data_IF_587237476316
#
_entry.id   IF_587237476316
#
_cell.length_a   1.000
_cell.length_b   1.000
_cell.length_c   1.000
_cell.angle_alpha   90.00
_cell.angle_beta   90.00
_cell.angle_gamma   90.00
#
_symmetry.space_group_name_H-M   'P 1'
#
loop_
_entity.id
_entity.type
_entity.pdbx_description
1 polymer ?
#
# COMPACT_ATOMS: atom_id res chain seq x y z
N UNK A 1 16.20 -5.21 15.71
CA UNK A 1 14.82 -4.06 15.14
C UNK A 1 14.34 -4.79 14.24
N UNK A 2 13.15 -4.91 14.14
CA UNK A 2 12.24 -5.57 13.32
C UNK A 2 12.81 -4.26 11.58
N UNK A 3 13.01 -5.19 11.16
CA UNK A 3 13.29 -4.64 9.35
C UNK A 3 12.00 -3.83 8.86
N UNK A 4 12.03 -2.90 8.23
CA UNK A 4 11.00 -1.97 7.09
C UNK A 4 10.44 -2.86 6.60
N UNK A 5 10.91 -4.31 5.94
CA UNK A 5 9.82 -5.12 5.59
C UNK A 5 8.80 -5.85 6.15
N UNK A 6 9.17 -6.29 7.65
CA UNK A 6 8.31 -6.80 8.54
C UNK A 6 6.99 -5.88 8.82
N UNK A 7 7.55 -4.45 9.07
CA UNK A 7 6.75 -3.68 9.67
C UNK A 7 6.15 -3.30 8.38
N UNK A 8 6.27 -2.73 7.78
CA UNK A 8 5.53 -3.06 6.01
C UNK A 8 4.10 -3.80 6.04
N UNK A 9 5.07 -5.19 6.11
CA UNK A 9 3.76 -6.45 6.18
C UNK A 9 3.04 -6.34 7.22
N UNK A 10 3.33 -6.19 8.22
CA UNK A 10 1.93 -5.81 9.58
C UNK A 10 1.58 -5.07 9.31
N UNK A 11 1.73 -3.74 8.95
CA UNK A 11 0.50 -2.83 8.43
C UNK A 11 0.13 -3.06 7.02
N UNK A 12 0.24 -3.94 6.13
CA UNK A 12 -0.13 -4.27 5.12
C UNK A 12 -1.23 -5.71 5.38
N UNK A 13 -0.83 -6.43 6.82
CA UNK A 13 -1.74 -7.49 6.75
C UNK A 13 -3.01 -6.94 8.12
N UNK A 14 -2.55 -5.36 8.65
CA UNK A 14 -3.51 -5.22 9.89
C UNK A 14 -4.16 -4.18 9.63
N UNK A 15 -4.51 -4.25 8.05
CA UNK A 15 -5.33 -3.01 7.44
C UNK A 15 -6.48 -3.63 7.80
N UNK A 16 -8.30 -2.67 8.27
CA UNK A 16 -9.23 -3.27 8.33
C UNK A 16 -10.35 -3.67 7.23
N UNK A 17 -10.59 -4.69 7.40
CA UNK A 17 -11.78 -5.33 6.43
C UNK A 17 -12.49 -4.10 5.82
N UNK A 18 -13.17 -2.94 5.81
CA UNK A 18 -13.65 -1.90 5.27
C UNK A 18 -12.74 -1.21 4.07
N UNK A 19 -11.62 -1.40 4.58
CA UNK A 19 -9.84 -0.35 4.08
C UNK A 19 -10.07 -1.46 2.66
N UNK A 20 -9.43 -3.17 2.68
CA UNK A 20 -9.27 -4.09 2.25
C UNK A 20 -10.94 -4.16 1.28
N UNK A 21 -11.68 -3.84 1.42
CA UNK A 21 -12.95 -3.91 0.74
C UNK A 21 -12.92 -2.98 -0.27
N UNK A 22 -12.79 -1.87 0.09
CA UNK A 22 -12.50 -0.05 -0.36
C UNK A 22 -11.76 -0.51 -1.63
N UNK A 23 -10.28 -1.07 -1.29
CA UNK A 23 -9.40 -1.36 -1.99
C UNK A 23 -9.18 -2.19 -2.92
N UNK A 24 -10.13 -2.99 -3.09
CA UNK A 24 -10.74 -4.49 -4.25
C UNK A 24 -12.11 -3.48 -4.92
N UNK A 25 -12.61 -2.63 -4.69
CA UNK A 25 -14.10 -1.72 -4.98
C UNK A 25 -13.30 -0.72 -6.25
N UNK A 26 -12.27 -0.41 -5.72
CA UNK A 26 -11.10 0.76 -6.77
C UNK A 26 -10.80 -0.06 -7.49
N UNK A 27 -10.07 -1.21 -7.53
CA UNK A 27 -9.66 -2.03 -8.75
C UNK A 27 -10.55 -2.69 -9.67
N UNK A 28 -12.36 -2.57 -9.24
CA UNK A 28 -12.69 -3.47 -10.25
C UNK A 28 -13.29 -2.07 -10.98
N UNK A 29 -13.44 -2.78 -12.41
CA UNK A 29 -13.45 -1.86 -13.47
C UNK A 29 -15.08 -1.77 -13.40
N UNK A 30 -16.17 -2.57 -12.94
CA UNK A 30 -17.06 -2.63 -12.78
C UNK A 30 -17.81 -0.88 -12.03
N UNK A 31 -17.41 -0.87 -11.44
CA UNK A 31 -17.69 0.22 -10.53
C UNK A 31 -17.37 1.54 -11.01
N UNK A 32 -18.36 2.27 -10.94
CA UNK A 32 -18.42 3.76 -12.26
C UNK A 32 -17.35 4.64 -11.51
N UNK A 33 -16.64 5.45 -11.93
CA UNK A 33 -15.47 6.25 -12.16
C UNK A 33 -15.81 7.31 -10.97
N UNK A 34 -16.85 7.80 -11.14
CA UNK A 34 -17.60 8.97 -10.52
C UNK A 34 -16.96 8.84 -9.11
N UNK A 35 -17.62 7.63 -7.82
CA UNK A 35 -17.22 7.71 -6.62
C UNK A 35 -16.08 7.48 -6.48
N UNK A 36 -14.93 6.41 -7.53
CA UNK A 36 -13.78 6.55 -7.24
C UNK A 36 -12.95 7.99 -7.25
N UNK A 37 -13.05 8.61 -8.12
CA UNK A 37 -12.66 9.77 -8.19
C UNK A 37 -12.84 10.67 -7.17
N UNK A 38 -13.99 11.08 -6.39
CA UNK A 38 -14.76 11.68 -5.04
C UNK A 38 -13.68 10.79 -4.18
N UNK A 39 -13.62 9.18 -3.91
CA UNK A 39 -12.99 8.78 -2.64
C UNK A 39 -11.65 9.09 -2.76
N UNK A 40 -10.39 9.19 -3.90
CA UNK A 40 -9.87 9.76 -4.19
C UNK A 40 -9.39 11.04 -3.99
N UNK A 41 -10.11 11.88 -4.54
CA UNK A 41 -9.84 13.50 -4.00
C UNK A 41 -10.24 13.64 -2.73
N UNK A 42 -11.26 13.31 -1.67
CA UNK A 42 -11.26 13.27 -0.66
C UNK A 42 -9.65 12.65 0.24
N UNK A 43 -9.10 11.50 0.09
CA UNK A 43 -7.95 10.97 0.10
C UNK A 43 -6.60 11.74 0.02
N UNK A 44 -7.10 12.70 -0.81
CA UNK A 44 -5.50 13.83 -1.27
C UNK A 44 -5.70 14.43 -0.72
N UNK A 45 -6.64 15.70 -0.52
CA UNK A 45 -7.25 16.50 0.55
C UNK A 45 -6.53 16.61 1.60
N UNK A 46 -7.04 14.90 2.18
CA UNK A 46 -6.56 14.72 4.01
C UNK A 46 -4.83 14.38 3.67
N UNK A 47 -4.25 13.63 2.85
CA UNK A 47 -2.84 13.60 3.01
C UNK A 47 -2.22 14.70 2.35
N UNK A 48 -2.78 16.29 1.93
CA UNK A 48 -1.93 17.16 1.16
C UNK A 48 -1.57 18.21 2.17
N UNK A 49 -0.26 18.06 2.31
CA UNK A 49 0.38 18.95 3.37
C UNK A 49 0.08 20.47 3.30
N UNK A 50 -0.43 21.16 2.43
CA UNK A 50 -0.82 22.39 2.21
C UNK A 50 -2.50 22.83 2.73
N UNK A 51 -2.89 21.95 3.09
CA UNK A 51 -4.35 21.60 3.66
C UNK A 51 -4.10 21.39 5.03
N UNK A 52 -3.24 20.19 5.58
CA UNK A 52 -2.44 20.25 6.75
C UNK A 52 -2.42 20.70 7.83
N UNK A 53 -1.45 22.00 7.11
CA UNK A 53 -0.96 23.16 8.21
C UNK A 53 -2.47 24.10 8.29
N UNK A 54 -3.03 24.55 7.61
CA UNK A 54 -3.96 25.40 7.81
C UNK A 54 -5.33 24.56 8.64
N UNK A 55 -5.73 23.30 8.55
CA UNK A 55 -6.52 22.69 9.20
C UNK A 55 -6.37 21.88 10.83
N UNK A 56 -4.78 21.57 10.94
CA UNK A 56 -4.63 21.29 12.11
C UNK A 56 -4.95 21.37 13.28
N UNK A 57 -5.04 23.15 13.44
CA UNK A 57 -5.06 23.68 14.83
C UNK A 57 -6.24 23.41 15.16
N UNK A 58 -7.66 23.97 14.11
CA UNK A 58 -8.84 23.29 14.25
C UNK A 58 -9.60 22.17 14.29
N UNK A 59 -8.79 21.13 13.49
CA UNK A 59 -9.94 19.96 13.69
C UNK A 59 -8.99 18.73 14.45
N UNK A 60 -7.57 18.55 14.77
CA UNK A 60 -6.96 18.19 15.41
C UNK A 60 -6.56 16.53 14.13
N UNK A 61 -5.78 15.52 14.84
CA UNK A 61 -5.61 14.02 14.42
C UNK A 61 -6.55 13.39 14.74
N UNK A 62 -7.60 13.15 15.14
CA UNK A 62 -8.76 12.20 15.34
C UNK A 62 -9.95 12.86 14.63
N UNK A 63 -10.07 13.59 13.72
CA UNK A 63 -11.21 14.30 13.15
C UNK A 63 -10.56 14.44 11.78
N UNK A 64 -9.03 13.76 11.31
CA UNK A 64 -8.89 13.77 9.67
C UNK A 64 -8.72 12.11 9.40
N UNK A 65 -8.84 11.10 10.99
CA UNK A 65 -8.92 9.80 10.58
C UNK A 65 -10.21 9.21 10.80
N UNK A 66 -11.44 9.85 10.98
CA UNK A 66 -12.16 10.27 11.28
C UNK A 66 -13.12 10.54 9.86
N UNK A 67 -12.90 11.39 9.15
CA UNK A 67 -12.97 12.09 7.86
C UNK A 67 -12.22 10.73 7.05
N UNK A 68 -11.37 10.06 6.86
CA UNK A 68 -10.81 9.19 5.89
C UNK A 68 -11.71 8.05 6.39
N UNK A 69 -12.31 7.98 7.49
CA UNK A 69 -13.12 6.17 7.84
C UNK A 69 -14.71 6.85 6.95
N UNK A 70 -15.02 7.80 6.85
CA UNK A 70 -16.03 8.37 6.50
C UNK A 70 -15.87 8.49 5.04
N UNK A 71 -15.14 8.60 4.04
CA UNK A 71 -15.13 9.04 2.89
C UNK A 71 -14.92 7.27 2.52
N UNK A 72 -14.15 6.47 3.40
CA UNK A 72 -13.87 5.06 2.45
C UNK A 72 -15.16 4.14 2.80
N UNK A 73 -16.48 4.71 4.34
CA UNK A 73 -17.92 3.96 3.97
C UNK A 73 -18.72 4.35 3.04
N UNK A 74 -18.45 5.80 2.84
CA UNK A 74 -19.23 6.61 1.95
C UNK A 74 -19.06 5.58 0.22
N UNK A 75 -18.33 5.68 0.06
CA UNK A 75 -17.64 4.72 -1.13
C UNK A 75 -18.32 3.77 -1.21
N UNK A 76 -17.75 2.92 -0.15
CA UNK A 76 -18.64 1.29 0.09
C UNK A 76 -20.05 1.14 -0.31
N UNK A 77 -20.54 1.83 0.50
CA UNK A 77 -21.87 2.16 0.36
C UNK A 77 -22.69 3.30 -0.80
N UNK A 78 -21.96 4.05 -2.05
CA UNK A 78 -22.29 3.84 -3.09
C UNK A 78 -21.65 3.10 -4.04
N UNK A 79 -21.13 1.78 -4.02
CA UNK A 79 -21.08 0.97 -4.46
C UNK A 79 -22.22 -0.21 -4.57
N UNK A 80 -22.58 -0.73 -5.99
CA UNK A 80 -23.64 -1.73 -6.44
C UNK A 80 -23.45 -3.34 -5.37
N UNK A 81 -24.38 -3.35 -4.61
CA UNK A 81 -24.15 -4.29 -3.12
C UNK A 81 -23.78 -5.71 -3.76
N UNK A 82 -24.42 -6.56 -4.75
CA UNK A 82 -23.95 -7.88 -5.36
C UNK A 82 -22.30 -7.41 -5.73
N UNK A 83 -21.59 -6.70 -5.90
CA UNK A 83 -20.25 -6.16 -6.52
C UNK A 83 -19.24 -6.06 -5.10
N UNK A 84 -20.35 -5.24 -4.07
CA UNK A 84 -19.93 -5.73 -2.92
C UNK A 84 -19.79 -6.71 -1.83
N UNK A 85 -20.70 -7.33 -1.92
CA UNK A 85 -20.53 -9.23 -1.64
C UNK A 85 -20.11 -9.69 -1.68
N UNK A 86 -19.86 -9.47 -3.43
CA UNK A 86 -18.69 -10.57 -3.92
C UNK A 86 -17.26 -10.49 -3.89
N UNK A 87 -16.63 -9.01 -3.10
CA UNK A 87 -15.53 -8.99 -2.61
C UNK A 87 -15.49 -8.81 -1.14
N UNK A 88 -16.58 -9.00 -0.45
CA UNK A 88 -16.46 -9.54 1.26
C UNK A 88 -16.08 -11.41 0.84
N UNK A 89 -17.04 -11.51 0.27
CA UNK A 89 -16.56 -13.22 0.29
C UNK A 89 -15.38 -13.78 -0.17
N UNK A 90 -14.75 -12.78 -1.24
CA UNK A 90 -13.26 -13.04 -1.75
C UNK A 90 -12.41 -12.93 -0.46
N UNK A 91 -12.43 -11.71 0.40
CA UNK A 91 -11.96 -11.87 1.69
C UNK A 91 -11.90 -12.19 2.59
N UNK A 92 -13.19 -13.10 2.76
CA UNK A 92 -13.13 -13.77 3.80
C UNK A 92 -12.63 -14.98 3.07
N UNK A 93 -12.43 -15.54 2.37
CA UNK A 93 -11.83 -17.00 1.91
C UNK A 93 -10.48 -16.15 1.09
N UNK A 94 -10.09 -14.90 1.86
CA UNK A 94 -8.29 -14.81 1.44
C UNK A 94 -8.04 -15.05 0.09
N UNK A 95 -9.16 -14.76 -1.00
CA UNK A 95 -8.76 -15.14 -2.08
C UNK A 95 -8.78 -13.60 -3.29
N UNK A 96 -9.04 -12.73 -2.50
CA UNK A 96 -9.36 -11.11 -2.86
C UNK A 96 -8.44 -10.77 -3.77
N UNK A 97 -8.48 -9.73 -5.00
CA UNK A 97 -7.60 -8.76 -5.50
C UNK A 97 -6.53 -8.39 -4.17
N UNK A 98 -6.64 -7.72 -2.79
CA UNK A 98 -5.73 -7.01 -1.91
C UNK A 98 -4.94 -8.19 -2.07
N UNK A 99 -5.49 -9.67 -1.49
CA UNK A 99 -4.59 -10.38 -0.85
C UNK A 99 -3.87 -10.97 -2.31
N UNK A 100 -3.69 -11.12 -3.45
CA UNK A 100 -2.89 -11.14 -4.53
C UNK A 100 -2.06 -10.05 -4.78
N UNK A 101 -2.71 -8.90 -4.82
CA UNK A 101 -1.69 -7.55 -4.63
C UNK A 101 -0.61 -7.72 -3.88
N UNK A 102 -1.22 -8.18 -2.59
CA UNK A 102 0.08 -7.82 -0.93
C UNK A 102 1.05 -9.04 -1.30
N UNK A 103 0.41 -9.78 -1.82
CA UNK A 103 1.37 -11.18 -1.92
C UNK A 103 2.61 -10.82 -3.55
N UNK A 104 1.93 -10.25 -4.42
CA UNK A 104 2.67 -9.79 -5.50
C UNK A 104 3.70 -8.46 -4.90
N UNK A 105 3.45 -7.78 -4.05
CA UNK A 105 4.14 -6.68 -4.04
C UNK A 105 5.30 -7.41 -2.71
N UNK A 106 4.72 -7.97 -2.07
CA UNK A 106 6.37 -8.76 -1.17
C UNK A 106 6.79 -9.50 -1.73
N UNK A 107 6.62 -10.33 -2.60
CA UNK A 107 7.42 -11.05 -3.47
C UNK A 107 8.40 -9.96 -4.29
N UNK A 108 7.88 -9.08 -4.95
CA UNK A 108 8.60 -8.19 -6.27
C UNK A 108 9.46 -7.25 -5.16
N UNK A 109 9.11 -7.40 -3.59
CA UNK A 109 10.16 -6.21 -2.76
C UNK A 109 11.14 -7.79 -2.46
N UNK A 110 10.78 -8.82 -2.28
CA UNK A 110 11.54 -9.73 -1.91
C UNK A 110 12.67 -9.87 -3.22
N UNK A 111 12.73 -9.65 -4.16
CA UNK A 111 13.13 -9.89 -5.60
C UNK A 111 14.02 -8.48 -5.43
N UNK A 112 13.77 -7.83 -5.69
CA UNK A 112 14.29 -6.41 -5.74
C UNK A 112 15.62 -6.46 -4.48
N UNK A 113 14.99 -6.47 -3.23
CA UNK A 113 16.26 -6.74 -2.62
C UNK A 113 17.39 -7.37 -3.15
N UNK A 114 16.96 -9.17 -3.50
CA UNK A 114 17.65 -9.79 -3.45
C UNK A 114 18.82 -9.25 -5.25
N UNK A 115 18.28 -8.66 -5.53
CA UNK A 115 19.00 -7.89 -6.58
C UNK A 115 20.18 -7.05 -6.04
N UNK A 116 19.87 -5.96 -5.25
CA UNK A 116 20.37 -5.38 -4.81
C UNK A 116 21.24 -6.01 -3.80
N UNK A 117 22.16 -6.54 -2.93
CA UNK A 117 21.79 -7.62 -2.43
C UNK A 117 23.36 -8.13 -3.25
N UNK A 118 23.27 -9.23 -4.29
CA UNK A 118 23.25 -9.70 -5.68
C UNK A 118 24.85 -8.22 -6.31
N UNK A 119 24.13 -7.24 -6.41
CA UNK A 119 25.00 -6.32 -6.99
C UNK A 119 25.93 -5.37 -6.13
N UNK A 120 25.79 -5.74 -4.83
CA UNK A 120 27.02 -5.13 -3.63
C UNK A 120 27.38 -6.25 -3.93
N UNK A 121 27.14 -7.50 -3.84
CA UNK A 121 28.28 -8.72 -3.71
C UNK A 121 29.05 -8.90 -4.72
N UNK A 122 28.19 -8.77 -5.91
CA UNK A 122 29.49 -8.53 -7.25
C UNK A 122 30.40 -7.34 -7.03
N UNK A 123 29.50 -6.06 -6.61
CA UNK A 123 30.87 -5.07 -6.75
C UNK A 123 32.02 -5.25 -5.71
N UNK A 124 31.99 -6.25 -4.21
CA UNK A 124 32.69 -5.94 -3.26
C UNK A 124 33.88 -7.25 -3.86
N UNK A 125 33.19 -8.36 -5.02
CA UNK A 125 34.40 -9.43 -5.55
C UNK A 125 35.11 -8.77 -6.41
N UNK A 126 34.81 -7.94 -7.64
CA UNK A 126 35.23 -7.05 -8.35
C UNK A 126 35.98 -5.88 -7.52
N UNK A 127 35.89 -5.53 -6.25
CA UNK A 127 37.19 -4.61 -5.59
C UNK A 127 38.75 -5.28 -4.99
N UNK A 128 37.78 -6.63 -4.49
CA UNK A 128 38.77 -7.46 -3.83
C UNK A 128 39.60 -8.37 -5.74
N UNK A 129 39.58 -8.54 -5.87
CA UNK A 129 40.24 -9.18 -7.67
C UNK A 129 41.00 -7.86 -7.96
N UNK A 130 40.45 -6.57 -7.99
CA UNK A 130 41.41 -5.37 -7.96
C UNK A 130 42.44 -4.97 -7.17
N UNK A 131 41.80 -5.31 -5.98
CA UNK A 131 43.25 -5.36 -4.99
C UNK A 131 44.26 -6.05 -5.02
N UNK A 132 43.91 -7.42 -4.85
CA UNK A 132 44.58 -8.36 -5.57
C UNK A 132 46.15 -8.28 -6.56
N UNK A 133 45.18 -7.63 -7.58
CA UNK A 133 46.16 -7.60 -8.89
C UNK A 133 47.00 -6.02 -8.86
N UNK A 134 46.76 -5.70 -8.15
CA UNK A 134 47.68 -4.28 -7.77
C UNK A 134 48.57 -4.51 -6.68
N UNK A 135 48.77 -5.45 -5.47
CA UNK A 135 49.41 -5.73 -4.76
C UNK A 135 50.25 -6.92 -5.52
N UNK A 136 50.21 -7.44 -6.37
CA UNK A 136 51.24 -8.29 -7.46
C UNK A 136 52.00 -7.67 -7.96
N UNK A 137 51.83 -6.59 -8.37
CA UNK A 137 52.32 -6.12 -9.46
C UNK A 137 53.32 -4.49 -8.50
#
# INVERSE_FOLDING_TARGET
MPSILSRAKAILFDVPKHGKLAYCLMRDERIPKAPKAALLAALGIIVSPLDFTAWVPVLGEFDMLALGILAVETFIEACPEDIRREHEAALDAKQSVWDRDVRDTVSAARHGVGRVIDRIRSRARHRDEYQSISEVG
#
